data_IF_079057328720
#
_entry.id   IF_079057328720
#
_cell.length_a   1.000
_cell.length_b   1.000
_cell.length_c   1.000
_cell.angle_alpha   90.00
_cell.angle_beta   90.00
_cell.angle_gamma   90.00
#
_symmetry.space_group_name_H-M   'P 1'
#
loop_
_entity.id
_entity.type
_entity.pdbx_description
1 polymer ?
#
# COMPACT_ATOMS: atom_id res chain seq x y z
N UNK A 1 -6.99 10.81 0.62
CA UNK A 1 -6.09 11.39 -0.39
C UNK A 1 -4.71 11.26 -0.08
N UNK A 2 -4.21 10.73 0.75
CA UNK A 2 -2.86 10.93 1.54
C UNK A 2 -1.70 9.80 0.54
N UNK A 3 -2.31 8.72 -0.07
CA UNK A 3 -1.71 7.91 -1.34
C UNK A 3 -1.90 8.66 -2.39
N UNK A 4 -0.95 8.41 -3.48
CA UNK A 4 -1.22 8.58 -4.83
C UNK A 4 -2.05 7.52 -5.44
N UNK A 5 -2.83 7.49 -6.02
CA UNK A 5 -4.02 6.91 -6.76
C UNK A 5 -3.75 5.45 -7.08
N UNK A 6 -2.28 5.36 -7.73
CA UNK A 6 -2.13 4.06 -8.21
C UNK A 6 -1.47 2.96 -7.08
N UNK A 7 -0.71 3.82 -6.22
CA UNK A 7 -0.97 3.07 -4.95
C UNK A 7 -1.70 2.54 -4.01
N UNK A 8 -2.79 3.40 -4.28
CA UNK A 8 -4.32 3.18 -3.30
C UNK A 8 -4.82 1.79 -4.07
N UNK A 9 -4.86 2.55 -5.47
CA UNK A 9 -5.74 0.91 -6.15
C UNK A 9 -4.79 -0.30 -6.32
N UNK A 10 -3.57 -0.37 -6.16
CA UNK A 10 -2.75 -1.88 -5.85
C UNK A 10 -3.00 -2.38 -4.18
N UNK A 11 -2.67 -1.48 -3.02
CA UNK A 11 -2.98 -2.11 -2.10
C UNK A 11 -4.52 -2.25 -1.56
N UNK A 12 -5.50 -1.66 -2.16
CA UNK A 12 -7.14 -1.89 -2.09
C UNK A 12 -7.02 -3.20 -2.79
N UNK A 13 -6.51 -3.78 -3.84
CA UNK A 13 -6.91 -4.82 -4.76
C UNK A 13 -6.37 -6.21 -4.55
N UNK A 14 -4.58 -6.04 -3.29
CA UNK A 14 -4.17 -6.46 -2.86
C UNK A 14 -4.53 -6.99 -1.62
N UNK A 15 -4.67 -6.09 -0.98
CA UNK A 15 -4.57 -6.12 0.54
C UNK A 15 -6.02 -6.17 1.52
N UNK A 16 -6.86 -5.57 0.33
CA UNK A 16 -8.42 -5.63 0.95
C UNK A 16 -9.37 -6.87 0.39
N UNK A 17 -9.36 -6.46 -0.90
CA UNK A 17 -10.23 -7.41 -1.69
C UNK A 17 -9.34 -8.87 -2.05
N UNK A 18 -7.67 -9.00 -1.69
CA UNK A 18 -7.37 -10.96 -1.79
C UNK A 18 -7.16 -11.15 -3.50
N UNK A 19 -7.09 -10.03 -3.93
CA UNK A 19 -6.73 -10.57 -5.49
C UNK A 19 -5.36 -10.62 -5.70
N UNK A 20 -4.93 -11.16 -6.21
CA UNK A 20 -3.62 -12.03 -6.66
C UNK A 20 -2.82 -10.68 -7.36
N UNK A 21 -0.92 -10.85 -7.40
CA UNK A 21 -0.36 -9.54 -8.04
C UNK A 21 -0.58 -10.15 -9.58
N UNK A 22 -0.88 -11.35 -9.72
CA UNK A 22 -1.27 -10.98 -11.38
C UNK A 22 -2.42 -10.44 -11.95
N UNK A 23 -3.27 -10.58 -11.40
CA UNK A 23 -4.87 -10.16 -11.99
C UNK A 23 -5.18 -8.93 -11.30
N UNK A 24 -4.29 -8.00 -10.16
CA UNK A 24 -4.34 -6.91 -10.08
C UNK A 24 -3.61 -6.11 -11.07
N UNK A 25 -2.30 -6.81 -11.78
CA UNK A 25 -1.66 -6.34 -12.84
C UNK A 25 -2.47 -6.01 -14.26
N UNK A 26 -3.45 -7.41 -14.50
CA UNK A 26 -4.12 -7.47 -15.29
C UNK A 26 -4.94 -6.13 -15.89
N UNK A 27 -5.75 -6.06 -14.14
CA UNK A 27 -6.82 -4.98 -14.02
C UNK A 27 -6.44 -4.08 -14.19
N UNK A 28 -5.43 -3.29 -13.76
CA UNK A 28 -4.36 -1.77 -13.28
C UNK A 28 -3.80 -1.96 -15.04
N UNK A 29 -3.12 -2.54 -15.64
CA UNK A 29 -3.34 -2.23 -17.26
C UNK A 29 -1.51 -2.31 -16.69
N UNK A 30 -0.75 -2.75 -16.03
CA UNK A 30 0.66 -2.41 -15.01
C UNK A 30 1.48 -4.31 -15.13
N UNK A 31 2.64 -3.98 -15.43
CA UNK A 31 3.27 -5.30 -14.75
C UNK A 31 3.72 -5.64 -13.53
N UNK A 32 3.46 -6.39 -13.09
CA UNK A 32 3.27 -7.77 -11.49
C UNK A 32 4.63 -6.97 -10.84
N UNK A 33 5.79 -6.26 -11.42
CA UNK A 33 6.65 -5.79 -10.54
C UNK A 33 6.32 -4.47 -10.04
N UNK A 34 5.27 -4.12 -11.26
CA UNK A 34 4.95 -2.52 -10.50
C UNK A 34 3.89 -2.39 -9.52
N UNK A 35 2.86 -3.45 -9.37
CA UNK A 35 2.11 -3.91 -8.47
C UNK A 35 2.62 -4.05 -7.08
N UNK A 36 3.80 -5.48 -7.19
CA UNK A 36 4.95 -5.45 -5.96
C UNK A 36 5.77 -3.87 -5.36
N UNK A 37 5.87 -2.85 -6.56
CA UNK A 37 6.64 -2.29 -6.00
C UNK A 37 5.74 -0.85 -5.46
N UNK A 38 4.54 -0.63 -5.91
CA UNK A 38 3.54 0.29 -5.61
C UNK A 38 2.86 -0.12 -4.14
N UNK A 39 2.60 -1.25 -3.82
CA UNK A 39 2.02 -1.91 -2.59
C UNK A 39 3.35 -1.62 -1.28
N UNK A 40 4.20 -2.34 -1.54
CA UNK A 40 5.95 -1.82 -0.70
C UNK A 40 5.54 -0.24 -0.59
N UNK A 41 5.32 0.58 -1.29
CA UNK A 41 5.30 1.79 -1.25
C UNK A 41 4.35 2.12 -0.23
N UNK A 42 3.83 1.81 -0.60
CA UNK A 42 1.77 2.56 -0.24
C UNK A 42 2.02 2.18 0.88
N UNK A 43 2.42 0.41 1.80
CA UNK A 43 2.59 0.25 2.95
C UNK A 43 3.56 1.09 3.67
N UNK A 44 4.37 1.09 3.33
CA UNK A 44 5.11 1.97 4.00
C UNK A 44 4.80 3.28 4.42
N UNK A 45 3.95 3.92 3.47
CA UNK A 45 3.70 5.41 3.67
C UNK A 45 2.41 4.75 4.40
N UNK A 46 1.57 3.75 4.75
CA UNK A 46 0.38 3.48 5.29
C UNK A 46 0.93 3.39 6.54
N UNK A 47 2.16 3.18 7.25
CA UNK A 47 2.54 2.71 8.34
C UNK A 47 3.02 3.84 9.02
N UNK A 48 3.61 4.29 8.12
CA UNK A 48 4.36 5.80 8.92
C UNK A 48 2.70 7.08 8.83
N UNK A 49 1.78 6.94 8.39
CA UNK A 49 0.53 7.60 8.53
C UNK A 49 0.17 7.36 9.49
N UNK A 50 -0.02 6.19 9.89
CA UNK A 50 -0.56 5.53 11.34
C UNK A 50 -0.44 5.01 12.46
N UNK A 51 1.02 5.61 12.39
CA UNK A 51 2.18 6.05 13.44
C UNK A 51 2.91 4.29 14.00
N UNK A 52 2.76 3.12 13.21
CA UNK A 52 3.37 2.09 13.45
C UNK A 52 4.44 1.76 12.85
N UNK A 53 4.83 2.92 12.44
CA UNK A 53 6.76 3.03 12.17
C UNK A 53 7.11 3.58 13.57
N UNK A 54 6.18 4.43 14.24
CA UNK A 54 6.77 5.79 15.55
C UNK A 54 6.92 4.72 16.98
N UNK A 55 8.09 3.85 16.30
CA UNK A 55 8.87 3.30 17.96
C UNK A 55 9.44 4.27 18.63
N UNK A 56 8.91 5.56 18.61
CA UNK A 56 9.16 6.19 19.92
C UNK A 56 7.41 6.26 20.66
N UNK A 57 7.73 5.54 21.75
CA UNK A 57 6.67 5.84 22.65
C UNK A 57 6.30 7.54 23.39
N UNK A 58 5.37 7.95 22.93
CA UNK A 58 4.57 9.20 23.41
C UNK A 58 4.27 8.88 24.76
N UNK A 59 4.83 8.38 25.53
CA UNK A 59 3.97 8.67 26.85
C UNK A 59 3.65 10.32 27.71
N UNK A 60 2.98 11.13 26.75
CA UNK A 60 2.71 12.31 27.36
C UNK A 60 1.14 12.93 26.55
N UNK A 61 0.41 12.12 26.90
CA UNK A 61 -1.01 13.26 27.46
C UNK A 61 -2.10 13.04 28.64
#
# INVERSE_FOLDING_TARGET
>A
MRLPVEQRAAVVAVDMQGYSIADTARMLGVAEGTVKSRCARARARLARLLGYLNTGVNIRR
#
